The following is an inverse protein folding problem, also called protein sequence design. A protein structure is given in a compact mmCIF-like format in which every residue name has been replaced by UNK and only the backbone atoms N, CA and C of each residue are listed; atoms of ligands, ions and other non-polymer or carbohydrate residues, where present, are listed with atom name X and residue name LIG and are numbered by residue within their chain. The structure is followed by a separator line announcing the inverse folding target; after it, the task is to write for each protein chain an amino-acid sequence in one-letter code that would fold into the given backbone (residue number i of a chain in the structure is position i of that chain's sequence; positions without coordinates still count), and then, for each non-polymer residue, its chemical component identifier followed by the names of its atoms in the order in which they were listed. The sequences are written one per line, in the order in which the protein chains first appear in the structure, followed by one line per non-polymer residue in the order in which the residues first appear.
data_IF_133156915465
#
_entry.id   IF_133156915465
#
_cell.length_a   1.000
_cell.length_b   1.000
_cell.length_c   1.000
_cell.angle_alpha   90.00
_cell.angle_beta   90.00
_cell.angle_gamma   90.00
#
_symmetry.space_group_name_H-M   'P 1'
#
loop_
_entity.id
_entity.type
_entity.pdbx_description
1 polymer ?
#
# COMPACT_ATOMS: atom_id res chain seq x y z
N UNK A 1 15.99 -14.83 -8.18
CA UNK A 1 16.09 -13.17 -8.46
C UNK A 1 16.05 -12.41 -7.49
N UNK A 2 16.99 -12.25 -6.66
CA UNK A 2 17.45 -11.88 -5.16
C UNK A 2 16.62 -10.40 -4.65
N UNK A 3 16.82 -9.73 -5.99
CA UNK A 3 16.57 -7.78 -5.56
C UNK A 3 14.89 -7.51 -5.92
N UNK A 4 14.20 -8.68 -6.21
CA UNK A 4 12.78 -7.93 -5.99
C UNK A 4 12.25 -8.71 -5.16
N UNK A 5 11.44 -7.72 -4.71
CA UNK A 5 10.49 -7.27 -3.58
C UNK A 5 10.25 -9.37 -2.91
N UNK A 6 10.23 -10.08 -2.51
CA UNK A 6 9.63 -11.48 -2.07
C UNK A 6 8.28 -11.85 -1.29
N UNK A 7 7.61 -10.44 -1.50
CA UNK A 7 6.11 -10.15 -0.54
C UNK A 7 5.07 -10.24 -1.77
N UNK A 8 4.84 -11.20 -2.28
CA UNK A 8 4.06 -11.43 -3.09
C UNK A 8 2.72 -10.10 -2.86
N UNK A 9 2.05 -10.09 -1.78
CA UNK A 9 1.18 -9.18 -1.45
C UNK A 9 1.70 -7.49 -1.78
N UNK A 10 2.36 -7.41 -2.00
CA UNK A 10 2.85 -5.93 -2.33
C UNK A 10 2.68 -5.82 -3.50
N UNK A 11 3.42 -6.38 -4.20
CA UNK A 11 2.73 -6.37 -5.85
C UNK A 11 1.39 -6.12 -5.96
N UNK A 12 0.27 -6.56 -5.35
CA UNK A 12 -0.84 -6.00 -5.59
C UNK A 12 -1.37 -5.19 -4.79
N UNK A 13 -0.44 -4.36 -3.91
CA UNK A 13 -0.98 -3.17 -3.67
C UNK A 13 -0.53 -2.05 -4.19
N UNK A 14 0.85 -2.35 -4.89
CA UNK A 14 0.83 -0.57 -5.67
C UNK A 14 0.08 -0.97 -7.59
N UNK A 15 -0.16 -2.08 -7.84
CA UNK A 15 -0.80 -2.72 -8.67
C UNK A 15 -2.44 -2.43 -8.86
N UNK A 16 -3.22 -2.65 -7.95
CA UNK A 16 -4.60 -1.87 -8.37
C UNK A 16 -5.09 -1.08 -7.80
N UNK A 17 -4.31 0.04 -6.91
CA UNK A 17 -4.63 1.23 -7.16
C UNK A 17 -4.19 1.97 -8.33
N UNK A 18 -3.28 1.70 -8.77
CA UNK A 18 -2.92 2.48 -10.23
C UNK A 18 -3.77 1.95 -11.57
N UNK A 19 -4.21 0.79 -11.43
CA UNK A 19 -5.18 0.12 -12.16
C UNK A 19 -6.20 0.46 -12.55
N UNK A 20 -6.85 0.40 -11.01
CA UNK A 20 -8.03 1.26 -10.62
C UNK A 20 -8.12 2.65 -10.92
N UNK A 21 -6.97 3.70 -10.80
CA UNK A 21 -7.04 4.89 -10.75
C UNK A 21 -7.30 5.22 -12.71
N UNK A 22 -6.34 4.48 -13.55
CA UNK A 22 -6.46 4.79 -14.47
C UNK A 22 -7.91 4.29 -15.25
N UNK A 23 -8.49 3.24 -14.89
CA UNK A 23 -9.64 2.79 -14.70
C UNK A 23 -10.51 4.13 -14.82
N UNK A 24 -10.96 4.52 -13.66
CA UNK A 24 -12.02 5.76 -13.44
C UNK A 24 -11.41 6.94 -14.09
N UNK A 25 -9.82 7.06 -13.80
CA UNK A 25 -9.84 8.56 -14.85
C UNK A 25 -9.34 8.63 -16.10
N UNK A 26 -9.25 7.37 -16.81
CA UNK A 26 -8.30 7.54 -18.22
C UNK A 26 -6.44 7.37 -17.96
N UNK A 27 -6.03 7.21 -19.15
CA UNK A 27 -4.48 7.89 -18.54
C UNK A 27 -4.11 8.83 -18.98
N UNK A 28 -3.34 9.26 -18.48
CA UNK A 28 -2.63 10.45 -18.72
C UNK A 28 -0.77 10.35 -18.77
N UNK A 29 -0.45 11.27 -19.29
CA UNK A 29 1.40 11.27 -19.18
C UNK A 29 1.70 11.42 -18.02
N UNK A 30 1.20 12.17 -16.82
CA UNK A 30 1.37 12.55 -15.67
C UNK A 30 1.33 11.40 -14.87
N UNK A 31 0.37 10.89 -14.81
CA UNK A 31 -0.15 9.35 -14.41
C UNK A 31 0.65 8.61 -14.67
N UNK A 32 1.14 8.27 -15.43
CA UNK A 32 2.38 7.24 -16.12
C UNK A 32 3.55 7.67 -15.24
N UNK A 33 3.99 8.70 -15.47
CA UNK A 33 5.24 9.60 -15.10
C UNK A 33 5.32 9.04 -13.53
N UNK A 34 4.28 9.47 -12.70
CA UNK A 34 4.13 9.29 -11.13
C UNK A 34 3.82 7.73 -10.89
N UNK A 35 2.95 6.65 -11.77
CA UNK A 35 3.36 5.00 -11.32
C UNK A 35 4.62 4.80 -12.12
N UNK A 36 5.70 4.81 -13.00
CA UNK A 36 6.90 4.81 -13.22
C UNK A 36 7.30 4.71 -11.52
N UNK A 37 7.59 6.49 -11.70
CA UNK A 37 8.49 6.82 -10.21
C UNK A 37 7.97 5.82 -9.21
N UNK A 38 6.94 5.23 -9.05
CA UNK A 38 6.39 4.41 -7.87
C UNK A 38 6.56 3.00 -7.73
N UNK A 39 6.58 2.45 -9.13
CA UNK A 39 7.15 1.48 -9.29
C UNK A 39 8.54 1.08 -9.16
N UNK A 40 9.24 1.97 -10.16
CA UNK A 40 10.64 2.19 -9.34
C UNK A 40 11.45 2.41 -8.33
N UNK A 41 11.00 2.92 -7.24
CA UNK A 41 10.59 2.69 -5.85
C UNK A 41 10.43 1.93 -5.25
N UNK A 42 9.16 1.15 -5.62
CA UNK A 42 9.00 0.47 -5.00
C UNK A 42 10.30 -0.97 -4.79
N UNK A 43 10.52 -1.43 -6.49
CA UNK A 43 11.61 -2.09 -7.00
C UNK A 43 13.15 -1.69 -6.30
N UNK A 44 13.38 -0.65 -5.40
CA UNK A 44 14.61 0.11 -4.98
C UNK A 44 14.38 -0.66 -3.78
N UNK A 45 13.49 -0.99 -2.97
CA UNK A 45 13.10 -1.86 -1.56
C UNK A 45 13.92 -2.52 -1.34
N UNK A 46 14.00 -3.54 -1.40
CA UNK A 46 14.65 -4.72 -1.70
C UNK A 46 16.29 -4.58 -1.74
N UNK A 47 16.66 -3.99 -2.90
CA UNK A 47 18.04 -3.55 -3.09
C UNK A 47 18.77 -2.91 -1.81
N UNK A 48 17.97 -1.84 -1.62
CA UNK A 48 18.42 -0.57 -0.58
C UNK A 48 17.80 -1.81 0.85
N UNK A 49 17.20 -2.57 1.30
CA UNK A 49 17.81 -3.52 2.12
C UNK A 49 18.64 -4.63 2.37
N UNK A 50 19.24 -4.82 1.51
CA UNK A 50 20.49 -5.36 1.13
C UNK A 50 21.53 -4.47 1.39
N UNK A 51 21.66 -3.15 0.77
CA UNK A 51 22.74 -2.25 0.75
C UNK A 51 22.63 -1.93 2.75
N UNK A 52 21.75 -1.85 3.20
CA UNK A 52 21.61 -1.19 4.42
C UNK A 52 21.99 -2.67 5.59
N UNK A 53 21.92 -3.43 5.00
CA UNK A 53 22.21 -5.37 5.78
C UNK A 53 21.18 -4.93 6.60
N UNK A 54 19.91 -4.96 6.05
CA UNK A 54 18.57 -5.54 7.06
C UNK A 54 18.31 -6.71 6.51
N UNK A 55 19.23 -7.06 5.46
CA UNK A 55 19.19 -8.74 5.46
C UNK A 55 20.32 -9.87 5.74
N UNK A 56 20.79 -9.18 7.06
CA UNK A 56 21.97 -9.58 7.48
C UNK A 56 23.52 -9.65 6.45
N UNK A 57 25.05 -9.19 7.73
CA UNK A 57 25.68 -9.17 6.82
C UNK A 57 26.53 -10.28 5.97
N UNK A 58 25.92 -11.25 5.92
CA UNK A 58 26.01 -12.42 4.85
C UNK A 58 25.29 -12.00 3.44
N UNK A 59 24.21 -11.57 2.93
CA UNK A 59 23.39 -10.89 2.17
C UNK A 59 24.08 -9.69 1.68
N UNK A 60 24.45 -9.17 2.65
CA UNK A 60 25.28 -7.43 2.42
C UNK A 60 26.42 -7.84 1.57
N UNK A 61 27.65 -9.09 2.24
CA UNK A 61 28.59 -9.39 1.73
C UNK A 61 28.91 -9.78 0.34
N UNK A 62 27.69 -10.97 0.13
CA UNK A 62 27.10 -11.84 -1.55
C UNK A 62 26.77 -10.46 -2.26
N UNK A 63 25.86 -9.80 -1.97
CA UNK A 63 24.98 -9.12 -3.26
C UNK A 63 25.34 -8.07 -3.24
N UNK A 64 25.96 -7.07 -2.16
CA UNK A 64 25.95 -5.94 -1.82
C UNK A 64 26.26 -4.79 -3.07
N UNK A 65 27.10 -5.11 -3.71
CA UNK A 65 27.67 -4.36 -5.22
C UNK A 65 26.81 -4.77 -6.27
N UNK A 66 26.35 -5.78 -6.50
CA UNK A 66 25.25 -5.95 -7.47
C UNK A 66 23.66 -5.30 -7.00
N UNK A 67 23.59 -5.35 -5.50
CA UNK A 67 22.47 -4.23 -4.70
C UNK A 67 22.58 -3.14 -5.14
N UNK A 68 23.82 -2.49 -4.83
CA UNK A 68 23.86 -1.11 -5.63
C UNK A 68 23.73 -0.57 -6.57
N UNK A 69 24.20 -1.18 -7.24
CA UNK A 69 23.66 -1.15 -9.00
C UNK A 69 22.59 -1.13 -9.22
N UNK A 70 21.41 -2.31 -8.64
CA UNK A 70 20.30 -2.03 -9.21
C UNK A 70 19.41 -1.06 -8.19
N UNK A 71 20.38 -0.63 -7.05
CA UNK A 71 19.08 0.49 -6.80
C UNK A 71 19.45 1.70 -7.26
N UNK A 72 20.75 1.89 -7.77
CA UNK A 72 21.17 3.26 -8.17
C UNK A 72 20.06 3.37 -9.56
N UNK A 73 20.08 2.18 -10.47
CA UNK A 73 19.14 2.43 -11.45
C UNK A 73 17.84 2.82 -11.33
N UNK A 74 17.25 2.12 -10.20
CA UNK A 74 15.81 2.18 -9.87
C UNK A 74 15.89 3.76 -9.21
N UNK A 75 16.48 3.73 -8.65
CA UNK A 75 16.39 5.67 -7.99
C UNK A 75 16.91 6.60 -9.24
N UNK A 76 17.50 5.94 -9.99
CA UNK A 76 17.95 6.97 -10.92
C UNK A 76 16.11 7.34 -12.19
N UNK A 77 15.62 5.89 -12.13
CA UNK A 77 14.55 5.93 -12.81
C UNK A 77 13.19 6.63 -12.16
N UNK A 78 13.30 6.14 -10.62
CA UNK A 78 11.96 7.03 -9.80
C UNK A 78 12.41 8.55 -9.89
N UNK A 79 13.75 8.92 -9.84
CA UNK A 79 14.07 9.91 -9.69
C UNK A 79 13.64 10.87 -11.20
N UNK A 80 14.19 10.44 -12.30
CA UNK A 80 13.60 10.99 -13.55
C UNK A 80 12.69 11.04 -13.95
N UNK A 81 11.22 9.72 -13.72
CA UNK A 81 9.87 9.98 -14.11
C UNK A 81 9.64 10.74 -13.06
N UNK A 82 9.90 10.97 -11.56
CA UNK A 82 9.09 11.76 -10.44
C UNK A 82 9.45 13.23 -11.05
N UNK A 83 10.67 13.87 -11.54
CA UNK A 83 11.06 14.88 -12.10
C UNK A 83 9.77 15.79 -13.23
N UNK A 84 9.94 14.45 -14.09
CA UNK A 84 9.61 14.43 -15.36
C UNK A 84 7.81 14.82 -15.20
N UNK A 85 7.52 13.93 -14.01
CA UNK A 85 5.88 14.47 -13.50
C UNK A 85 5.88 15.61 -13.37
N UNK A 86 6.62 15.92 -11.97
CA UNK A 86 5.99 17.62 -11.29
C UNK A 86 6.28 18.27 -12.47
N UNK A 87 7.15 18.27 -13.53
CA UNK A 87 7.02 19.25 -14.51
C UNK A 87 5.56 19.38 -15.85
N UNK A 88 5.26 17.67 -16.13
CA UNK A 88 3.87 17.59 -16.90
C UNK A 88 2.94 17.57 -15.86
N UNK A 89 2.35 17.83 -14.28
CA UNK A 89 1.66 17.54 -13.61
C UNK A 89 0.79 19.80 -13.19
N UNK A 90 -0.83 19.43 -13.78
CA UNK A 90 -1.12 20.49 -13.36
C UNK A 90 -1.11 21.15 -11.59
N UNK A 91 -1.42 22.69 -11.32
CA UNK A 91 -0.50 22.45 -10.26
C UNK A 91 -1.26 22.07 -8.85
N UNK A 92 -2.72 21.47 -9.08
CA UNK A 92 -3.37 20.58 -7.93
C UNK A 92 -2.98 19.03 -7.89
N UNK A 93 -2.81 18.94 -9.18
CA UNK A 93 -1.98 17.27 -9.50
C UNK A 93 -0.68 17.17 -8.69
N UNK A 94 -0.44 18.42 -8.84
CA UNK A 94 1.25 18.59 -8.28
C UNK A 94 1.29 18.54 -6.97
N UNK A 95 0.20 19.35 -6.04
CA UNK A 95 0.25 19.42 -4.57
C UNK A 95 -0.38 18.05 -4.20
N UNK A 96 -0.80 17.28 -4.81
CA UNK A 96 -0.93 16.00 -4.42
C UNK A 96 -0.35 14.79 -4.34
N UNK A 97 0.99 15.09 -4.61
CA UNK A 97 1.74 14.53 -4.75
C UNK A 97 2.60 14.59 -3.03
N UNK A 98 2.18 15.25 -2.24
CA UNK A 98 2.14 15.49 -0.58
C UNK A 98 1.41 13.99 -0.18
N UNK A 99 0.19 13.78 -0.25
CA UNK A 99 -0.37 12.67 0.29
C UNK A 99 0.11 11.30 -0.13
N UNK A 100 0.80 10.76 -1.04
CA UNK A 100 1.35 9.67 -0.58
C UNK A 100 3.13 9.39 -0.28
N UNK A 101 4.00 10.69 -0.43
CA UNK A 101 5.11 11.03 0.09
C UNK A 101 5.04 10.90 1.86
N UNK A 102 3.82 11.34 1.98
CA UNK A 102 3.97 11.69 4.03
C UNK A 102 3.79 9.99 4.45
N UNK A 103 2.94 8.90 4.12
CA UNK A 103 3.44 7.47 4.90
C UNK A 103 4.96 6.92 3.71
N UNK A 104 4.89 7.13 2.62
CA UNK A 104 6.46 6.84 1.80
C UNK A 104 7.72 7.63 2.38
N UNK A 105 7.80 8.64 3.52
CA UNK A 105 8.83 9.22 4.39
C UNK A 105 8.86 8.04 5.44
N UNK A 106 7.71 8.05 6.15
CA UNK A 106 7.28 6.96 7.41
C UNK A 106 7.79 5.78 7.52
N UNK A 107 7.74 4.94 5.84
CA UNK A 107 8.13 3.65 5.91
C UNK A 107 9.70 3.84 5.33
N UNK A 108 10.10 4.70 4.96
CA UNK A 108 11.45 5.21 4.99
C UNK A 108 12.25 5.15 6.18
N UNK A 109 11.83 5.94 6.92
CA UNK A 109 12.51 6.27 8.50
C UNK A 109 12.07 4.85 9.22
N UNK A 110 11.46 4.04 9.14
CA UNK A 110 11.19 3.09 9.86
C UNK A 110 11.97 1.68 9.40
N UNK A 111 12.53 1.75 8.19
CA UNK A 111 13.07 1.00 7.09
C UNK A 111 14.54 1.15 8.31
N UNK A 112 14.94 2.55 7.65
CA UNK A 112 16.40 2.69 8.49
C UNK A 112 16.35 2.62 10.26
N UNK A 113 15.65 2.73 10.50
CA UNK A 113 15.35 2.22 12.15
C UNK A 113 15.12 0.32 12.20
N UNK A 114 15.59 -0.20 10.57
CA UNK A 114 15.05 -1.33 10.62
C UNK A 114 13.51 -2.56 11.48
N UNK A 115 12.81 -0.95 11.69
CA UNK A 115 11.23 -1.11 12.02
C UNK A 115 10.29 -1.61 10.77
N UNK A 116 10.73 -1.53 9.45
CA UNK A 116 9.90 -1.57 8.48
C UNK A 116 8.79 -2.90 8.33
N UNK A 117 9.24 -4.28 9.58
CA UNK A 117 8.03 -4.91 9.67
C UNK A 117 7.10 -4.84 11.03
N UNK A 118 7.25 -3.52 11.69
CA UNK A 118 6.59 -3.30 12.51
C UNK A 118 5.46 -2.95 12.26
N UNK A 119 4.19 -3.16 13.49
CA UNK A 119 2.83 -2.67 12.56
C UNK A 119 2.73 -1.24 11.79
N UNK A 120 3.39 -0.27 12.19
CA UNK A 120 3.40 0.97 11.55
C UNK A 120 4.25 0.93 10.33
N UNK A 121 5.15 0.37 10.39
CA UNK A 121 5.90 0.14 9.14
C UNK A 121 5.30 -0.67 8.33
N UNK A 122 4.42 -1.54 8.24
CA UNK A 122 3.30 -2.59 7.09
C UNK A 122 1.75 -1.17 7.39
N UNK A 123 1.84 -1.27 7.99
CA UNK A 123 0.64 0.52 7.78
C UNK A 123 1.20 1.46 7.04
N UNK A 124 2.22 1.99 7.35
CA UNK A 124 2.95 2.76 6.28
C UNK A 124 3.04 2.63 4.89
N UNK A 125 3.31 1.55 4.69
CA UNK A 125 3.69 0.85 3.20
C UNK A 125 2.38 0.97 2.47
N UNK A 126 1.18 0.23 3.38
CA UNK A 126 -0.07 -0.22 2.70
C UNK A 126 -0.73 1.36 2.17
N UNK A 127 -0.57 2.23 3.09
CA UNK A 127 -1.09 3.56 2.82
C UNK A 127 0.25 4.50 1.88
N UNK A 128 0.85 4.52 1.68
CA UNK A 128 1.90 4.92 0.67
C UNK A 128 1.23 4.08 -0.60
N UNK A 129 1.30 3.33 -0.71
CA UNK A 129 0.70 2.30 -2.23
C UNK A 129 -0.68 2.75 -2.63
N UNK A 130 -1.59 2.47 -1.48
CA UNK A 130 -3.08 3.10 -1.91
C UNK A 130 -3.24 4.54 -2.39
N UNK A 131 -2.05 5.10 -1.53
CA UNK A 131 -2.37 7.39 -1.96
C UNK A 131 -1.94 7.38 -3.11
N UNK A 132 -1.34 6.47 -4.01
CA UNK A 132 -0.75 6.91 -5.34
C UNK A 132 -1.78 7.20 -6.17
N UNK A 133 -2.96 7.05 -5.78
CA UNK A 133 -3.96 6.66 -6.95
C UNK A 133 -4.87 8.26 -6.67
N UNK A 134 -4.33 8.82 -5.68
CA UNK A 134 -5.14 10.46 -5.66
C UNK A 134 -3.74 11.06 -6.83
N UNK A 135 -2.68 11.12 -6.67
CA UNK A 135 -1.84 12.33 -8.01
C UNK A 135 -2.42 11.33 -9.19
N UNK A 136 -2.51 10.16 -9.59
CA UNK A 136 -2.28 9.19 -10.70
C UNK A 136 -3.84 9.81 -11.38
N UNK A 137 -5.19 9.81 -10.39
CA UNK A 137 -6.26 10.13 -10.89
C UNK A 137 -6.43 11.40 -10.85
N UNK A 138 -5.44 12.42 -10.54
CA UNK A 138 -5.53 13.98 -10.75
C UNK A 138 -5.01 14.36 -11.94
N UNK A 139 -4.07 13.39 -11.94
CA UNK A 139 -3.05 13.79 -13.50
C UNK A 139 -3.75 13.48 -14.87
N UNK A 140 -4.92 12.87 -14.68
CA UNK A 140 -5.67 12.83 -15.41
C UNK A 140 -7.16 13.93 -15.53
N UNK A 141 -7.02 14.91 -14.94
CA UNK A 141 -7.78 16.10 -14.73
C UNK A 141 -9.23 15.84 -13.58
N UNK A 142 -9.01 14.39 -13.33
CA UNK A 142 -10.67 14.23 -12.32
C UNK A 142 -10.27 15.10 -11.10
N UNK A 143 -11.41 15.26 -10.20
CA UNK A 143 -11.65 16.26 -9.02
C UNK A 143 -10.53 15.22 -8.09
N UNK A 144 -10.40 16.44 -6.73
CA UNK A 144 -9.95 15.36 -5.27
C UNK A 144 -10.94 14.22 -5.10
N UNK A 145 -12.27 14.79 -4.99
CA UNK A 145 -12.99 13.87 -4.70
C UNK A 145 -13.25 12.76 -5.15
N UNK A 146 -12.93 12.43 -6.32
CA UNK A 146 -12.74 11.48 -7.23
C UNK A 146 -11.32 10.87 -6.68
N UNK A 147 -10.74 11.09 -6.58
CA UNK A 147 -9.16 10.71 -6.26
C UNK A 147 -9.37 9.75 -5.32
N UNK A 148 -9.84 10.96 -4.59
CA UNK A 148 -9.96 10.04 -2.83
C UNK A 148 -11.00 9.01 -2.45
N UNK A 149 -12.25 8.99 -3.30
CA UNK A 149 -13.27 7.94 -3.73
C UNK A 149 -12.32 6.61 -4.52
N UNK A 150 -11.40 6.51 -5.01
CA UNK A 150 -10.53 5.65 -5.82
C UNK A 150 -9.43 5.49 -4.34
N UNK A 151 -8.87 6.13 -3.80
CA UNK A 151 -7.58 5.77 -3.13
C UNK A 151 -7.92 4.97 -1.38
N UNK A 152 -9.23 5.62 -1.21
CA UNK A 152 -9.73 5.49 0.35
C UNK A 152 -10.05 4.16 0.43
N UNK A 153 -11.06 3.57 -0.27
CA UNK A 153 -11.75 2.11 0.00
C UNK A 153 -9.81 1.05 -0.36
N UNK A 154 -8.90 1.52 -1.34
CA UNK A 154 -7.33 0.62 -0.79
C UNK A 154 -6.37 0.46 0.12
N UNK A 155 -6.63 2.14 0.35
CA UNK A 155 -5.79 2.31 2.35
C UNK A 155 -6.72 1.79 3.20
N UNK A 156 -7.99 1.69 3.26
CA UNK A 156 -8.42 0.81 4.49
C UNK A 156 -8.27 -0.80 4.09
N UNK A 157 -8.73 -1.06 2.88
CA UNK A 157 -8.46 -2.84 2.76
C UNK A 157 -6.78 -3.07 3.37
N UNK A 158 -5.37 -2.62 2.54
CA UNK A 158 -4.42 -2.56 2.61
C UNK A 158 -4.22 -2.87 4.05
N UNK A 159 -4.46 -1.57 5.21
CA UNK A 159 -3.70 -1.35 6.20
C UNK A 159 -4.50 -2.71 6.96
N UNK A 160 -6.19 -3.00 7.03
CA UNK A 160 -6.30 -3.54 7.80
C UNK A 160 -6.18 -4.81 7.65
N UNK A 161 -6.12 -5.33 6.50
CA UNK A 161 -5.90 -6.29 6.22
C UNK A 161 -4.40 -6.88 6.27
N UNK A 162 -3.66 -5.87 5.37
CA UNK A 162 -1.79 -6.50 6.55
C UNK A 162 -2.05 -6.57 7.89
N UNK A 163 -2.28 -5.59 8.88
CA UNK A 163 -2.17 -5.97 10.04
C UNK A 163 -3.07 -7.09 10.57
N UNK A 164 -4.16 -7.62 10.03
CA UNK A 164 -5.00 -9.06 9.93
C UNK A 164 -4.17 -10.29 9.85
N UNK A 165 -3.53 -9.73 8.41
CA UNK A 165 -2.42 -11.59 8.37
C UNK A 165 -1.41 -11.49 9.03
N UNK A 166 -0.58 -9.72 9.71
CA UNK A 166 0.46 -9.74 10.54
C UNK A 166 0.33 -10.61 11.87
N UNK A 167 -1.29 -10.79 12.58
CA UNK A 167 -1.43 -11.14 13.96
C UNK A 167 -1.09 -13.12 13.32
N UNK A 168 -1.60 -13.50 12.00
CA UNK A 168 -0.82 -14.87 11.87
C UNK A 168 0.39 -15.44 11.61
N UNK A 169 0.95 -14.25 11.17
CA UNK A 169 2.02 -14.53 10.99
C UNK A 169 3.25 -14.20 12.53
N UNK A 170 2.78 -13.68 13.27
CA UNK A 170 3.29 -13.29 14.39
C UNK A 170 2.89 -14.84 15.52
N UNK A 171 2.01 -15.53 14.96
CA UNK A 171 1.72 -16.69 15.66
C UNK A 171 2.74 -17.89 15.38
N UNK A 172 2.95 -17.91 13.96
CA UNK A 172 4.01 -18.92 13.20
C UNK A 172 5.09 -18.41 13.88
N UNK A 173 6.39 -17.53 13.70
CA UNK A 173 7.38 -17.47 13.98
C UNK A 173 8.01 -17.27 15.30
N UNK A 174 7.25 -17.47 16.54
CA UNK A 174 8.22 -17.00 17.76
C UNK A 174 7.47 -17.90 19.01
N UNK A 175 6.48 -18.63 18.96
CA UNK A 175 6.13 -19.02 19.92
C UNK A 175 4.81 -17.71 20.38
N UNK A 176 4.49 -16.99 19.94
CA UNK A 176 3.90 -15.79 19.66
C UNK A 176 4.26 -15.36 21.06
N UNK A 177 4.69 -14.24 20.75
CA UNK A 177 4.58 -12.82 22.04
C UNK A 177 3.41 -12.38 22.25
N UNK A 178 2.42 -12.86 23.28
CA UNK A 178 1.10 -12.55 23.45
C UNK A 178 0.92 -11.03 23.25
N UNK A 179 1.86 -10.22 24.05
CA UNK A 179 1.36 -9.25 24.36
C UNK A 179 1.21 -8.64 22.94
N UNK A 180 2.64 -8.97 21.42
CA UNK A 180 2.16 -8.08 20.97
C UNK A 180 1.32 -8.73 19.75
N UNK A 181 1.06 -9.83 19.82
CA UNK A 181 -0.32 -10.21 19.34
C UNK A 181 -1.33 -9.80 19.36
N UNK A 182 -1.52 -9.43 20.88
CA UNK A 182 -2.79 -9.06 21.13
C UNK A 182 -2.65 -7.38 20.97
N UNK A 183 -1.50 -6.30 20.81
CA UNK A 183 -1.36 -5.16 20.52
C UNK A 183 -1.91 -5.13 19.42
N UNK A 184 -1.55 -5.50 17.94
CA UNK A 184 -1.69 -5.77 16.67
C UNK A 184 -3.06 -5.93 16.80
N UNK A 185 -3.81 -6.64 17.35
CA UNK A 185 -5.21 -7.46 17.31
C UNK A 185 -6.38 -6.33 17.73
N UNK A 186 -5.70 -5.46 18.58
CA UNK A 186 -6.62 -4.03 19.52
C UNK A 186 -6.28 -3.57 18.12
N UNK A 187 -4.77 -3.22 17.50
CA UNK A 187 -4.93 -1.80 16.40
C UNK A 187 -5.59 -2.05 15.64
N UNK A 188 -5.63 -3.59 14.64
CA UNK A 188 -6.60 -3.77 13.69
C UNK A 188 -8.02 -3.53 13.90
N UNK A 189 -8.57 -4.30 15.07
CA UNK A 189 -9.90 -3.67 15.46
C UNK A 189 -10.21 -2.21 15.50
N UNK A 190 -9.64 -1.85 15.91
CA UNK A 190 -9.52 0.02 16.58
C UNK A 190 -9.28 0.41 14.82
N UNK A 191 -8.45 0.32 14.13
CA UNK A 191 -8.14 0.77 13.12
C UNK A 191 -9.24 0.08 12.19
N UNK A 192 -10.06 -0.67 11.79
CA UNK A 192 -11.36 -1.14 11.41
C UNK A 192 -12.08 -0.22 11.44
N UNK A 193 -12.67 -0.44 12.99
CA UNK A 193 -13.99 0.64 14.00
C UNK A 193 -13.92 2.05 13.19
N UNK A 194 -13.16 2.72 13.82
CA UNK A 194 -12.41 4.11 13.32
C UNK A 194 -12.59 4.36 11.93
N UNK A 195 -12.09 3.19 10.92
CA UNK A 195 -12.20 3.31 9.63
C UNK A 195 -13.62 3.57 8.87
N UNK A 196 -14.13 2.68 9.55
CA UNK A 196 -15.66 2.27 8.99
C UNK A 196 -16.69 3.65 9.33
N UNK A 197 -16.43 3.97 10.95
CA UNK A 197 -17.10 5.84 11.24
C UNK A 197 -16.76 6.73 10.42
N UNK A 198 -15.55 6.87 9.86
CA UNK A 198 -15.00 7.92 9.39
C UNK A 198 -15.20 7.91 7.61
N UNK A 199 -15.28 6.71 7.44
CA UNK A 199 -15.84 6.34 5.48
C UNK A 199 -17.36 6.64 5.92
N UNK A 200 -17.90 6.42 6.75
CA UNK A 200 -19.75 6.26 6.72
C UNK A 200 -19.78 7.93 6.81
N UNK A 201 -19.04 8.68 8.02
CA UNK A 201 -19.44 10.08 7.87
C UNK A 201 -19.20 10.99 6.77
N UNK A 202 -18.15 10.93 5.89
CA UNK A 202 -17.37 10.98 4.99
C UNK A 202 -18.67 10.79 3.98
N UNK A 203 -19.22 9.48 3.93
CA UNK A 203 -20.36 9.36 2.67
C UNK A 203 -21.25 10.11 3.10
N UNK A 204 -22.17 9.93 4.50
CA UNK A 204 -23.51 10.73 5.15
C UNK A 204 -22.91 11.97 4.51
N UNK A 205 -22.26 12.89 5.24
CA UNK A 205 -21.85 14.38 4.80
C UNK A 205 -21.66 14.82 2.93
N UNK A 206 -21.84 13.27 1.97
CA UNK A 206 -21.63 13.45 0.79
C UNK A 206 -20.35 14.08 -0.07
N UNK A 207 -19.08 14.18 0.60
CA UNK A 207 -17.75 14.34 0.43
C UNK A 207 -17.11 13.03 0.32
N UNK A 208 -17.68 11.41 0.34
CA UNK A 208 -17.64 10.43 -0.45
C UNK A 208 -18.74 9.68 -1.28
N UNK A 209 -18.67 9.25 -2.07
CA UNK A 209 -19.96 8.10 -3.25
C UNK A 209 -19.82 7.06 -1.88
N UNK A 210 -21.01 6.42 -1.81
CA UNK A 210 -21.74 5.16 -1.26
C UNK A 210 -20.98 4.36 -1.75
N UNK A 211 -20.70 4.50 -2.94
CA UNK A 211 -19.84 3.26 -3.84
C UNK A 211 -18.68 3.18 -2.89
N UNK A 212 -17.85 4.54 -2.59
CA UNK A 212 -16.07 4.24 -2.07
C UNK A 212 -16.52 3.51 -0.21
N UNK A 213 -17.99 3.56 -0.18
CA UNK A 213 -17.81 2.99 1.43
C UNK A 213 -18.48 1.51 0.82
N UNK A 214 -19.16 1.19 -0.10
CA UNK A 214 -19.31 -0.52 -0.39
C UNK A 214 -18.23 -0.87 -0.86
N UNK A 215 -17.17 -0.36 -1.63
CA UNK A 215 -15.65 -1.04 -2.52
C UNK A 215 -15.09 -1.20 -0.78
N UNK A 216 -15.07 -0.65 0.38
CA UNK A 216 -14.99 -0.69 1.81
C UNK A 216 -15.10 -1.89 2.71
N UNK A 217 -16.24 -2.23 2.13
CA UNK A 217 -17.02 -3.38 3.35
C UNK A 217 -16.07 -4.35 3.56
N UNK A 218 -16.34 -5.09 1.87
CA UNK A 218 -15.55 -6.84 1.67
C UNK A 218 -14.51 -6.54 2.55
N UNK A 219 -13.40 -5.55 2.76
CA UNK A 219 -12.32 -5.61 3.57
C UNK A 219 -12.26 -5.86 4.43
N UNK A 220 -12.93 -4.35 5.11
CA UNK A 220 -13.22 -4.42 6.78
C UNK A 220 -13.46 -5.59 7.07
N UNK A 221 -14.77 -6.29 6.63
CA UNK A 221 -15.21 -7.13 7.45
C UNK A 221 -14.21 -8.92 7.44
N UNK A 222 -13.25 -8.89 6.11
CA UNK A 222 -12.24 -9.45 6.27
C UNK A 222 -11.63 -9.70 7.51
N UNK A 223 -10.92 -8.65 7.38
CA UNK A 223 -9.68 -7.94 8.60
C UNK A 223 -10.26 -8.53 9.80
N UNK A 224 -11.29 -7.80 9.66
CA UNK A 224 -12.09 -8.23 11.52
C UNK A 224 -12.16 -9.57 11.65
N UNK A 225 -12.78 -10.23 10.59
CA UNK A 225 -13.22 -11.55 10.74
C UNK A 225 -11.25 -12.60 11.32
N UNK A 226 -10.57 -12.36 10.34
CA UNK A 226 -8.91 -12.19 10.45
C UNK A 226 -8.66 -12.21 11.94
N UNK A 227 -8.64 -11.10 12.24
CA UNK A 227 -8.52 -10.30 13.51
C UNK A 227 -9.09 -10.65 14.56
N UNK A 228 -10.36 -11.37 14.60
CA UNK A 228 -11.00 -11.34 15.67
C UNK A 228 -11.05 -13.47 15.85
N UNK A 229 -10.85 -14.24 14.75
CA UNK A 229 -10.48 -15.79 14.87
C UNK A 229 -9.12 -16.51 13.50
N UNK A 230 -8.25 -16.01 13.73
CA UNK A 230 -7.02 -16.24 12.98
C UNK A 230 -7.27 -17.39 12.17
N UNK A 231 -7.21 -17.58 11.04
CA UNK A 231 -6.82 -18.77 10.38
C UNK A 231 -5.63 -19.53 10.95
N UNK A 232 -5.87 -21.18 10.86
CA UNK A 232 -4.67 -21.69 10.76
C UNK A 232 -3.21 -21.60 10.00
N UNK A 233 -2.17 -21.42 10.47
CA UNK A 233 -0.76 -20.81 9.33
C UNK A 233 -0.84 -21.94 7.81
N UNK A 234 -1.18 -23.11 7.55
CA UNK A 234 -1.75 -24.09 6.62
C UNK A 234 -2.75 -23.23 5.95
N UNK A 235 -3.22 -21.85 5.91
CA UNK A 235 -4.55 -21.35 5.32
C UNK A 235 -4.04 -20.15 4.87
N UNK A 236 -2.44 -19.24 5.18
CA UNK A 236 -2.09 -18.26 4.49
C UNK A 236 -2.32 -17.90 3.01
N UNK A 237 -1.89 -19.29 2.54
CA UNK A 237 -2.13 -19.30 1.03
C UNK A 237 -3.70 -19.20 0.28
N UNK A 238 -4.42 -19.87 1.40
CA UNK A 238 -6.14 -19.25 0.65
C UNK A 238 -6.01 -18.06 0.95
N UNK A 239 -6.03 -17.81 2.11
CA UNK A 239 -6.24 -16.07 2.64
C UNK A 239 -5.57 -14.89 1.99
N UNK A 240 -4.13 -15.45 1.05
CA UNK A 240 -3.80 -14.28 0.32
C UNK A 240 -4.75 -14.19 -1.17
N UNK A 241 -5.18 -15.42 -1.74
CA UNK A 241 -6.29 -15.45 -2.80
C UNK A 241 -7.28 -14.85 -2.72
N UNK A 242 -8.21 -14.96 -1.11
CA UNK A 242 -9.19 -13.96 -1.15
C UNK A 242 -9.46 -12.19 -0.98
N UNK A 243 -7.74 -12.14 -0.21
CA UNK A 243 -7.60 -10.72 -0.32
C UNK A 243 -7.36 -10.38 -1.98
N UNK A 244 -6.99 -11.19 -3.11
CA UNK A 244 -6.69 -10.81 -4.48
C UNK A 244 -8.16 -10.56 -4.81
N UNK A 245 -8.93 -11.83 -4.57
CA UNK A 245 -10.41 -11.53 -4.78
C UNK A 245 -11.08 -10.21 -4.58
N UNK A 246 -10.65 -9.46 -3.05
CA UNK A 246 -11.67 -8.62 -2.47
C UNK A 246 -10.79 -7.28 -3.42
N UNK A 247 -9.64 -7.77 -3.32
CA UNK A 247 -8.84 -6.43 -3.79
C UNK A 247 -9.43 -5.98 -5.38
N UNK A 248 -9.88 -6.78 -6.42
CA UNK A 248 -10.36 -6.98 -7.50
C UNK A 248 -11.73 -6.93 -7.68
N UNK A 249 -12.78 -7.15 -6.53
CA UNK A 249 -14.10 -6.78 -6.21
C UNK A 249 -13.71 -5.36 -5.83
N UNK A 250 -12.93 -4.68 -4.88
CA UNK A 250 -12.82 -3.42 -4.75
C UNK A 250 -12.58 -2.54 -5.99
N UNK A 251 -11.27 -2.68 -6.74
CA UNK A 251 -11.33 -2.25 -7.83
C UNK A 251 -12.42 -1.96 -9.09
N UNK A 252 -13.33 -3.05 -9.45
CA UNK A 252 -14.67 -3.30 -10.22
C UNK A 252 -15.63 -2.46 -9.69
N UNK A 253 -16.07 -2.57 -7.98
CA UNK A 253 -16.54 -1.36 -7.82
C UNK A 253 -16.50 -0.31 -7.80
N UNK A 254 -15.28 -0.11 -7.76
CA UNK A 254 -15.04 1.85 -7.84
C UNK A 254 -14.99 2.27 -8.80
N UNK A 255 -14.76 1.17 -10.43
CA UNK A 255 -14.21 1.65 -11.70
C UNK A 255 -15.44 1.90 -12.32
N UNK A 256 -16.44 0.70 -11.88
CA UNK A 256 -17.80 0.77 -12.32
C UNK A 256 -18.72 1.97 -11.40
N UNK A 257 -18.52 2.07 -10.74
CA UNK A 257 -19.41 3.67 -9.96
C UNK A 257 -19.06 4.79 -9.21
N UNK A 258 -17.76 5.31 -9.95
CA UNK A 258 -17.13 6.18 -9.54
C UNK A 258 -16.71 7.22 -10.63
#
# INVERSE_FOLDING_TARGET
MAYLPKEHGAYGQVAFPLATAFGVSGVSTGGLLVSVAVIAGFLAHEPAAIVLGLRGSRAKRELGASATQWLSGCLAIAVAAGIAAVLDLDPAARRSLAIPAIPTVLLILAMIQGHEKSWYGEAAAALAFASVAVPVTMAAGSSMKVAFAVAIPFALLFTTTTLAVRIVILRVRGGGDPRATMATRRATLAISAVATAVIGAMTVTGWLPWSALFASVPGLITASIVAARPPAPARLRSLGWTLVAISTLTAVIVVATV
#
